data_IF_349743829437
#
_entry.id   IF_349743829437
#
_cell.length_a   1.000
_cell.length_b   1.000
_cell.length_c   1.000
_cell.angle_alpha   90.00
_cell.angle_beta   90.00
_cell.angle_gamma   90.00
#
_symmetry.space_group_name_H-M   'P 1'
#
loop_
_entity.id
_entity.type
_entity.pdbx_description
1 polymer ?
#
# COMPACT_ATOMS: atom_id res chain seq x y z
N UNK A 1 1.59 -5.04 11.08
CA UNK A 1 2.07 -6.09 12.17
C UNK A 1 3.39 -6.63 11.88
N UNK A 2 3.77 -7.36 11.52
CA UNK A 2 5.05 -7.98 10.99
C UNK A 2 6.36 -6.83 10.72
N UNK A 3 6.39 -5.43 10.11
CA UNK A 3 7.22 -4.90 9.89
C UNK A 3 7.66 -3.85 11.55
N UNK A 4 6.45 -4.00 12.35
CA UNK A 4 6.72 -3.53 14.01
C UNK A 4 7.47 -4.74 14.92
N UNK A 5 6.68 -5.79 14.24
CA UNK A 5 7.99 -7.28 15.27
C UNK A 5 9.69 -6.91 14.64
N UNK A 6 9.69 -6.74 13.17
CA UNK A 6 11.59 -6.63 13.11
C UNK A 6 11.63 -5.03 13.16
N UNK A 7 10.98 -4.28 13.52
CA UNK A 7 11.85 -3.32 13.87
C UNK A 7 12.17 -3.18 15.91
N UNK A 8 11.10 -4.01 16.31
CA UNK A 8 11.46 -4.22 17.49
C UNK A 8 12.98 -5.13 18.06
N UNK A 9 12.82 -6.02 16.59
CA UNK A 9 14.55 -7.09 17.06
C UNK A 9 15.06 -6.04 16.78
N UNK A 10 15.39 -4.51 16.02
CA UNK A 10 16.16 -3.82 16.05
C UNK A 10 16.91 -3.15 16.88
N UNK A 11 15.84 -2.71 17.68
CA UNK A 11 15.56 -1.53 18.87
C UNK A 11 16.43 -2.73 20.05
N UNK A 12 16.29 -3.69 20.18
CA UNK A 12 16.62 -4.95 21.49
C UNK A 12 18.05 -5.06 20.40
N UNK A 13 18.36 -5.16 19.40
CA UNK A 13 20.22 -4.91 18.79
C UNK A 13 20.80 -3.88 19.12
N UNK A 14 20.03 -2.70 19.50
CA UNK A 14 20.33 -1.16 19.58
C UNK A 14 20.84 -1.37 21.00
N UNK A 15 19.82 -1.67 21.88
CA UNK A 15 20.06 -1.74 23.32
C UNK A 15 21.69 -2.99 23.42
N UNK A 16 21.64 -3.74 23.18
CA UNK A 16 22.59 -4.50 23.35
C UNK A 16 23.98 -4.44 22.66
N UNK A 17 24.37 -3.52 22.00
CA UNK A 17 25.29 -3.33 20.91
C UNK A 17 25.75 -2.30 21.50
N UNK A 18 25.21 -1.35 22.72
CA UNK A 18 24.96 -0.36 23.01
C UNK A 18 26.44 -0.34 24.53
N UNK A 19 25.44 -1.88 25.14
CA UNK A 19 26.36 -2.61 26.23
C UNK A 19 27.57 -2.93 25.97
N UNK A 20 27.66 -3.21 24.91
CA UNK A 20 28.87 -3.63 24.10
C UNK A 20 29.85 -2.52 23.46
N UNK A 21 29.55 -1.61 24.01
CA UNK A 21 30.10 -0.75 23.32
C UNK A 21 30.33 -0.29 21.78
N UNK A 22 30.06 -1.11 21.05
CA UNK A 22 29.96 -0.88 19.53
C UNK A 22 29.04 -0.07 18.79
N UNK A 23 29.34 1.12 19.10
CA UNK A 23 28.23 2.59 18.82
C UNK A 23 27.99 2.62 17.44
N UNK A 24 28.77 2.23 16.92
CA UNK A 24 28.58 2.05 15.04
C UNK A 24 26.79 1.15 14.93
N UNK A 25 27.48 0.26 14.83
CA UNK A 25 27.09 -0.60 15.23
C UNK A 25 25.10 -0.39 15.41
N UNK A 26 25.46 -0.10 16.64
CA UNK A 26 23.86 0.40 17.50
C UNK A 26 23.26 1.37 16.85
N UNK A 27 24.01 2.50 16.20
CA UNK A 27 23.52 3.64 15.51
C UNK A 27 22.69 3.40 13.96
N UNK A 28 23.28 2.03 13.06
CA UNK A 28 22.65 1.38 11.97
C UNK A 28 21.71 1.30 12.52
N UNK A 29 21.85 0.02 13.41
CA UNK A 29 20.39 -0.94 13.68
C UNK A 29 19.21 0.36 13.95
N UNK A 30 19.51 1.34 14.99
CA UNK A 30 18.52 2.23 15.19
C UNK A 30 17.56 2.80 14.05
N UNK A 31 18.71 3.49 13.43
CA UNK A 31 18.19 3.87 12.21
C UNK A 31 17.03 3.18 11.02
N UNK A 32 17.51 1.44 10.89
CA UNK A 32 16.81 0.75 10.58
C UNK A 32 15.66 0.57 10.89
N UNK A 33 15.68 0.42 12.50
CA UNK A 33 14.53 0.21 12.97
C UNK A 33 13.36 1.14 13.17
N UNK A 34 14.07 2.68 12.99
CA UNK A 34 12.90 3.96 12.74
C UNK A 34 12.58 4.07 11.55
N UNK A 35 12.94 3.47 10.65
CA UNK A 35 12.66 3.18 9.23
C UNK A 35 11.76 2.49 8.47
N UNK A 36 11.81 1.41 10.04
CA UNK A 36 10.32 0.42 9.40
C UNK A 36 9.37 0.60 9.96
N UNK A 37 9.78 1.47 11.38
CA UNK A 37 8.37 2.00 11.63
C UNK A 37 7.98 3.37 10.92
N UNK A 38 8.73 3.73 10.56
CA UNK A 38 8.15 5.32 9.30
C UNK A 38 7.46 4.51 7.89
N UNK A 39 7.94 3.45 7.26
CA UNK A 39 7.27 2.75 6.52
C UNK A 39 6.42 1.95 7.19
N UNK A 40 5.89 1.20 8.17
CA UNK A 40 4.60 0.45 8.80
C UNK A 40 3.75 1.82 8.90
N UNK A 41 4.00 3.04 9.87
CA UNK A 41 3.10 4.28 9.64
C UNK A 41 2.68 4.77 8.07
N UNK A 42 3.45 4.53 7.54
CA UNK A 42 2.91 4.83 6.05
C UNK A 42 1.81 3.87 5.44
N UNK A 43 2.36 2.90 5.34
CA UNK A 43 1.43 1.66 5.20
C UNK A 43 0.15 1.93 6.20
N UNK A 44 0.21 1.81 6.99
CA UNK A 44 -1.14 2.21 7.57
C UNK A 44 -2.19 3.90 7.32
N UNK A 45 -1.41 4.93 7.03
CA UNK A 45 -1.99 5.87 6.53
C UNK A 45 -2.22 5.64 4.72
N UNK A 46 -1.88 5.36 4.42
CA UNK A 46 -2.69 4.63 2.73
C UNK A 46 -3.40 3.45 2.72
N UNK A 47 -3.86 2.46 3.88
CA UNK A 47 -4.73 2.02 4.11
C UNK A 47 -6.21 2.27 4.66
N UNK A 48 -5.92 3.24 5.87
CA UNK A 48 -6.51 4.14 5.94
C UNK A 48 -7.56 5.23 5.21
N UNK A 49 -6.73 5.71 4.05
CA UNK A 49 -7.35 6.57 3.09
C UNK A 49 -8.22 5.70 2.23
N UNK A 50 -7.80 4.60 1.74
CA UNK A 50 -8.19 3.62 1.10
C UNK A 50 -9.69 3.15 1.47
N UNK A 51 -10.07 2.73 3.01
CA UNK A 51 -10.67 2.16 3.22
C UNK A 51 -11.82 3.50 3.03
N UNK A 52 -11.63 4.73 3.86
CA UNK A 52 -12.36 5.97 3.64
C UNK A 52 -12.98 6.25 2.52
N UNK A 53 -11.95 6.02 1.44
CA UNK A 53 -12.61 6.04 0.04
C UNK A 53 -13.35 5.23 -0.16
N UNK A 54 -12.98 3.60 0.20
CA UNK A 54 -14.05 2.56 -0.62
C UNK A 54 -15.57 2.89 0.49
N UNK A 55 -15.84 3.67 1.70
CA UNK A 55 -16.52 3.30 2.35
C UNK A 55 -17.75 4.24 1.59
N UNK A 56 -16.66 5.76 1.52
CA UNK A 56 -17.53 6.60 0.59
C UNK A 56 -18.17 6.52 -0.80
N UNK A 57 -17.42 5.53 -1.44
CA UNK A 57 -17.93 4.92 -2.55
C UNK A 57 -19.11 4.12 -1.86
N UNK A 58 -19.36 3.27 -1.58
CA UNK A 58 -20.36 2.52 -0.64
C UNK A 58 -21.38 3.17 -0.52
N UNK A 59 -21.23 4.16 0.41
CA UNK A 59 -22.24 5.07 0.99
C UNK A 59 -22.72 5.78 -0.39
N UNK A 60 -22.17 6.20 -1.39
CA UNK A 60 -22.45 7.12 -2.50
C UNK A 60 -22.98 6.07 -3.69
N UNK A 61 -22.79 5.18 -3.59
CA UNK A 61 -23.13 4.50 -4.79
C UNK A 61 -24.11 5.15 -5.62
N UNK A 62 -25.23 5.06 -5.14
CA UNK A 62 -26.89 5.85 -6.01
C UNK A 62 -26.54 7.43 -6.39
N UNK A 63 -25.79 8.04 -5.53
CA UNK A 63 -25.51 9.74 -6.23
C UNK A 63 -24.15 9.39 -7.60
N UNK A 64 -23.51 8.46 -7.32
CA UNK A 64 -22.83 7.98 -8.70
C UNK A 64 -23.44 7.51 -9.48
N UNK A 65 -24.48 6.51 -9.28
CA UNK A 65 -25.21 6.14 -10.62
C UNK A 65 -25.99 7.62 -11.01
N UNK A 66 -26.43 8.82 -10.39
CA UNK A 66 -27.01 9.70 -10.80
C UNK A 66 -26.05 10.96 -10.83
N UNK A 67 -24.73 10.42 -11.39
CA UNK A 67 -23.60 11.32 -11.52
C UNK A 67 -23.81 12.68 -10.84
N UNK A 68 -23.68 13.16 -9.58
CA UNK A 68 -24.57 13.57 -8.45
C UNK A 68 -23.34 13.78 -7.51
N UNK A 69 -22.06 12.42 -7.78
CA UNK A 69 -21.23 12.22 -6.39
C UNK A 69 -20.03 13.11 -6.25
N UNK A 70 -19.49 14.11 -5.59
CA UNK A 70 -18.26 14.17 -5.14
C UNK A 70 -17.85 14.06 -4.38
N UNK A 71 -16.00 13.64 -4.35
CA UNK A 71 -15.31 13.20 -3.49
C UNK A 71 -13.94 14.16 -3.62
N UNK A 72 -13.83 14.85 -2.57
CA UNK A 72 -12.53 16.08 -2.48
C UNK A 72 -13.14 17.00 -3.59
N UNK A 73 -13.71 17.47 -3.82
CA UNK A 73 -14.38 18.24 -4.62
C UNK A 73 -14.34 18.02 -6.51
N UNK A 74 -13.83 16.49 -6.58
CA UNK A 74 -13.78 15.74 -7.97
C UNK A 74 -15.08 15.37 -7.87
N UNK A 75 -16.17 15.38 -8.90
CA UNK A 75 -17.07 14.60 -9.67
C UNK A 75 -16.31 13.30 -9.97
N UNK A 76 -17.40 11.94 -9.14
CA UNK A 76 -17.07 10.64 -9.25
C UNK A 76 -18.00 10.37 -10.05
N UNK A 77 -18.06 10.09 -11.37
CA UNK A 77 -18.95 8.80 -12.02
C UNK A 77 -18.79 7.44 -12.14
N UNK A 78 -19.95 6.54 -12.42
CA UNK A 78 -19.12 5.41 -12.92
C UNK A 78 -17.78 4.87 -13.50
N UNK A 79 -17.92 5.88 -14.78
CA UNK A 79 -17.05 5.75 -16.01
C UNK A 79 -15.47 6.51 -15.47
N UNK A 80 -15.45 7.19 -14.25
CA UNK A 80 -14.34 7.62 -13.64
C UNK A 80 -13.34 6.65 -13.23
N UNK A 81 -12.01 6.66 -13.79
CA UNK A 81 -10.61 6.43 -14.04
C UNK A 81 -10.20 6.11 -12.51
N UNK A 82 -9.64 4.72 -11.96
CA UNK A 82 -8.70 5.05 -10.75
C UNK A 82 -7.89 4.18 -11.45
N UNK A 83 -6.25 4.37 -10.55
CA UNK A 83 -5.21 3.91 -10.39
C UNK A 83 -4.70 3.30 -9.42
N UNK A 84 -3.99 2.21 -8.96
CA UNK A 84 -3.31 1.67 -8.17
C UNK A 84 -1.91 1.28 -8.29
N UNK A 85 -0.89 1.89 -7.71
CA UNK A 85 0.49 1.03 -7.52
C UNK A 85 0.80 0.26 -6.84
N UNK A 86 2.26 -0.27 -7.05
CA UNK A 86 2.17 -1.13 -5.98
C UNK A 86 3.72 -0.74 -5.35
N UNK A 87 3.91 -1.20 -3.82
CA UNK A 87 4.65 -1.25 -3.21
C UNK A 87 5.54 -2.78 -2.70
N UNK A 88 6.70 -3.05 -3.16
CA UNK A 88 7.27 -3.99 -2.28
C UNK A 88 8.45 -3.52 -1.17
N UNK A 89 8.40 -3.98 -0.38
CA UNK A 89 9.21 -4.16 0.83
C UNK A 89 9.89 -5.55 0.95
N UNK A 90 10.65 -5.89 0.87
CA UNK A 90 11.24 -7.15 1.38
C UNK A 90 12.56 -6.94 2.23
N UNK A 91 12.06 -7.88 3.33
CA UNK A 91 13.51 -7.85 4.46
C UNK A 91 13.90 -9.07 4.49
N UNK A 92 15.03 -9.74 4.62
CA UNK A 92 15.45 -11.63 5.21
C UNK A 92 14.80 -12.28 4.26
N UNK A 93 13.39 -12.82 5.07
CA UNK A 93 12.67 -14.22 5.00
C UNK A 93 11.71 -13.82 4.23
N UNK A 94 11.29 -12.42 4.87
CA UNK A 94 9.74 -11.89 4.61
C UNK A 94 9.82 -10.59 3.55
N UNK A 95 8.66 -10.90 2.55
CA UNK A 95 8.55 -10.40 1.07
C UNK A 95 7.25 -9.70 1.59
N UNK A 96 6.91 -7.99 1.60
CA UNK A 96 5.18 -7.85 1.46
C UNK A 96 5.20 -7.28 -0.07
N UNK A 97 3.80 -7.08 -0.36
CA UNK A 97 3.85 -6.46 -1.90
C UNK A 97 2.53 -5.83 -1.27
N UNK A 98 2.10 -4.49 -1.53
CA UNK A 98 1.05 -3.74 -0.94
C UNK A 98 0.01 -2.96 -2.58
N UNK A 99 -0.77 -3.23 -2.38
CA UNK A 99 -1.38 -1.68 -3.52
C UNK A 99 -1.45 -0.48 -2.77
N UNK A 100 -1.52 0.76 -3.32
CA UNK A 100 -1.67 1.59 -2.51
C UNK A 100 -3.21 2.19 -2.99
N UNK A 101 -3.19 3.31 -2.10
CA UNK A 101 -4.93 3.48 -2.65
C UNK A 101 -4.97 4.02 -4.04
N UNK A 102 -6.73 3.65 -4.05
CA UNK A 102 -6.69 4.08 -5.34
C UNK A 102 -6.53 5.72 -5.52
N UNK A 103 -5.85 6.40 -6.80
CA UNK A 103 -6.02 7.53 -7.48
C UNK A 103 -6.82 7.97 -8.57
N UNK A 104 -7.54 9.17 -8.11
CA UNK A 104 -8.32 9.36 -9.80
C UNK A 104 -7.38 10.27 -10.61
N UNK A 105 -7.05 9.74 -11.94
CA UNK A 105 -6.57 10.01 -12.93
C UNK A 105 -6.39 11.62 -13.10
N UNK A 106 -7.66 11.68 -12.91
CA UNK A 106 -7.89 13.86 -13.41
C UNK A 106 -6.85 14.88 -12.49
N UNK A 107 -7.65 14.17 -11.03
CA UNK A 107 -7.59 14.81 -9.93
C UNK A 107 -5.87 15.03 -9.76
N UNK A 108 -4.92 13.46 -9.66
CA UNK A 108 -3.54 13.48 -8.61
C UNK A 108 -2.69 13.43 -10.05
N UNK A 109 -1.43 13.94 -9.56
CA UNK A 109 -0.12 13.39 -10.19
C UNK A 109 0.18 12.40 -10.07
N UNK A 110 -0.61 11.07 -11.44
CA UNK A 110 -0.45 9.87 -10.85
C UNK A 110 0.69 8.87 -11.35
N UNK A 111 1.51 9.73 -12.42
CA UNK A 111 2.41 9.76 -13.21
C UNK A 111 4.07 9.84 -12.26
N UNK A 112 3.91 10.68 -11.27
CA UNK A 112 4.72 11.25 -10.29
C UNK A 112 4.56 9.92 -9.34
N UNK A 113 3.03 9.96 -8.62
CA UNK A 113 3.08 9.04 -7.56
C UNK A 113 3.42 7.65 -8.09
N UNK A 114 3.50 7.12 -9.57
CA UNK A 114 4.23 5.99 -9.83
C UNK A 114 5.83 5.47 -9.65
N UNK A 115 6.24 7.34 -10.15
CA UNK A 115 7.69 6.98 -10.29
C UNK A 115 8.02 6.87 -8.77
N UNK A 116 7.41 8.07 -7.96
CA UNK A 116 7.52 7.37 -6.53
C UNK A 116 7.39 6.27 -5.76
N UNK A 117 6.53 4.76 -6.11
CA UNK A 117 6.06 4.05 -6.27
C UNK A 117 7.11 2.84 -6.60
N UNK A 118 7.37 3.42 -7.98
CA UNK A 118 8.65 2.69 -8.84
C UNK A 118 10.28 2.70 -7.85
N UNK A 119 10.34 3.90 -7.25
CA UNK A 119 11.82 4.09 -6.77
C UNK A 119 11.59 3.38 -5.01
N UNK A 120 10.48 3.23 -4.52
CA UNK A 120 10.34 3.25 -3.27
C UNK A 120 10.58 1.79 -3.06
N UNK A 121 9.64 0.84 -4.19
CA UNK A 121 9.91 -0.99 -4.17
C UNK A 121 11.69 -1.28 -4.70
N UNK A 122 12.13 -0.17 -5.59
CA UNK A 122 13.57 -0.53 -6.17
C UNK A 122 14.27 -0.13 -4.71
N UNK A 123 14.06 0.34 -3.84
CA UNK A 123 15.51 0.52 -2.76
C UNK A 123 14.77 -0.62 -1.49
N UNK A 124 13.28 -0.94 -1.51
CA UNK A 124 12.74 -1.30 -0.21
C UNK A 124 12.49 -3.07 -0.77
N UNK A 125 12.42 -2.98 -2.18
CA UNK A 125 12.08 -4.64 -2.61
C UNK A 125 13.50 -6.07 -2.19
N UNK A 126 14.79 -5.48 -2.48
CA UNK A 126 15.54 -6.66 -2.64
C UNK A 126 16.03 -7.34 -1.56
N UNK A 127 16.10 -6.75 -0.49
CA UNK A 127 16.35 -7.35 0.43
C UNK A 127 16.32 -8.48 1.58
N UNK A 128 15.28 -9.51 0.39
CA UNK A 128 14.35 -10.61 1.03
C UNK A 128 14.92 -11.44 0.02
N UNK A 129 15.37 -13.03 0.56
CA UNK A 129 15.41 -14.18 -0.28
C UNK A 129 14.75 -15.32 0.01
N UNK A 130 14.19 -16.08 -0.84
CA UNK A 130 14.26 -15.93 -2.70
C UNK A 130 13.67 -15.23 -3.17
N UNK A 131 12.21 -15.03 -2.45
CA UNK A 131 11.23 -14.08 -3.37
C UNK A 131 10.88 -12.61 -3.50
N UNK A 132 11.87 -12.11 -2.83
CA UNK A 132 12.14 -10.28 -2.84
C UNK A 132 12.07 -9.88 -4.14
N UNK A 133 13.41 -10.26 -4.50
CA UNK A 133 13.89 -9.58 -6.06
C UNK A 133 12.37 -9.91 -6.85
N UNK A 134 11.73 -11.40 -7.31
CA UNK A 134 10.86 -11.50 -8.00
C UNK A 134 9.36 -10.99 -8.24
N UNK A 135 9.24 -10.58 -6.57
CA UNK A 135 7.91 -9.54 -6.23
C UNK A 135 8.41 -8.29 -6.71
N UNK A 136 9.37 -7.73 -6.57
CA UNK A 136 10.14 -6.16 -6.85
C UNK A 136 9.99 -5.97 -7.67
N UNK A 137 10.55 -6.98 -8.59
CA UNK A 137 10.83 -6.82 -10.95
C UNK A 137 8.99 -7.09 -10.72
N UNK A 138 7.83 -7.99 -10.51
CA UNK A 138 6.78 -7.26 -10.40
C UNK A 138 6.07 -6.58 -10.27
N UNK A 139 6.35 -6.07 -9.17
CA UNK A 139 5.92 -4.49 -9.10
C UNK A 139 6.41 -2.97 -9.95
N UNK A 140 7.17 -3.58 -9.72
CA UNK A 140 8.53 -2.11 -10.75
C UNK A 140 7.60 -2.31 -12.04
N UNK A 141 7.69 -3.55 -13.16
CA UNK A 141 6.88 -3.97 -14.26
C UNK A 141 5.46 -3.14 -14.29
N UNK A 142 4.76 -3.11 -12.87
CA UNK A 142 3.13 -2.83 -13.19
C UNK A 142 3.39 -1.09 -12.54
N UNK A 143 4.54 -0.85 -12.20
CA UNK A 143 4.30 0.69 -12.14
C UNK A 143 4.64 1.66 -13.16
N UNK A 144 5.81 0.85 -14.22
CA UNK A 144 6.05 1.29 -14.85
C UNK A 144 4.87 1.43 -16.14
N UNK A 145 4.05 0.29 -16.24
CA UNK A 145 2.77 0.43 -16.83
C UNK A 145 1.85 1.16 -16.97
N UNK A 146 1.90 1.98 -15.64
CA UNK A 146 1.40 3.12 -15.03
C UNK A 146 0.03 2.20 -14.23
N UNK A 147 0.49 1.75 -13.22
CA UNK A 147 -0.11 0.97 -12.33
C UNK A 147 -1.63 0.17 -12.82
N UNK A 148 -2.28 -0.92 -11.71
CA UNK A 148 -3.33 -1.24 -12.07
C UNK A 148 -4.54 -0.19 -11.81
N UNK A 149 -4.94 -0.43 -13.55
CA UNK A 149 -6.09 0.39 -14.14
C UNK A 149 -7.72 -0.03 -13.39
N UNK A 150 -8.68 0.44 -12.68
CA UNK A 150 -10.09 -0.03 -12.51
C UNK A 150 -10.91 1.50 -13.02
N UNK A 151 -11.82 0.96 -13.21
CA UNK A 151 -13.15 2.35 -12.88
C UNK A 151 -14.17 2.27 -11.84
N UNK A 152 -14.54 3.36 -11.19
CA UNK A 152 -15.78 2.93 -10.20
C UNK A 152 -16.39 2.55 -10.36
N UNK A 153 -17.37 2.05 -11.78
CA UNK A 153 -18.41 1.13 -11.48
C UNK A 153 -17.43 -0.94 -11.82
N UNK A 154 -16.28 -1.24 -11.88
CA UNK A 154 -15.73 -2.10 -12.09
C UNK A 154 -15.74 -2.61 -10.68
N UNK A 155 -15.18 -1.78 -9.67
CA UNK A 155 -14.77 -1.44 -8.56
C UNK A 155 -15.62 -1.46 -7.36
N UNK A 156 -17.37 -1.16 -7.78
CA UNK A 156 -18.27 -1.34 -6.98
C UNK A 156 -19.15 -2.41 -7.35
N UNK A 157 -19.05 -3.24 -8.74
CA UNK A 157 -19.62 -4.22 -8.41
C UNK A 157 -18.53 -5.33 -8.03
N UNK A 158 -17.30 -5.38 -8.37
CA UNK A 158 -16.48 -6.05 -6.87
C UNK A 158 -16.18 -6.16 -5.66
N UNK A 159 -16.96 -5.30 -5.02
CA UNK A 159 -17.60 -4.80 -3.79
C UNK A 159 -18.87 -5.52 -3.41
N UNK A 160 -19.48 -5.45 -4.23
CA UNK A 160 -20.90 -6.04 -4.14
C UNK A 160 -20.36 -7.95 -4.30
N UNK A 161 -20.28 -8.27 -5.07
CA UNK A 161 -19.75 -9.57 -4.83
C UNK A 161 -18.45 -10.13 -3.85
N UNK A 162 -17.83 -9.26 -3.21
CA UNK A 162 -17.67 -9.25 -2.30
C UNK A 162 -18.62 -9.84 -1.08
N UNK A 163 -19.19 -9.09 -0.78
CA UNK A 163 -20.05 -8.65 0.29
C UNK A 163 -21.11 -10.22 0.21
N UNK A 164 -21.75 -10.11 -0.91
CA UNK A 164 -22.26 -11.39 -1.22
C UNK A 164 -22.03 -12.55 -0.95
N UNK A 165 -20.53 -13.10 -1.35
CA UNK A 165 -19.83 -14.09 -0.89
C UNK A 165 -19.36 -14.44 0.19
N UNK A 166 -19.12 -13.02 1.21
CA UNK A 166 -19.27 -13.16 2.64
C UNK A 166 -20.42 -13.72 3.73
N UNK A 167 -21.63 -12.46 2.68
CA UNK A 167 -23.07 -13.62 3.27
C UNK A 167 -23.16 -14.70 3.65
N UNK A 168 -23.21 -15.59 2.30
CA UNK A 168 -22.77 -16.94 1.82
C UNK A 168 -22.25 -17.73 3.00
N UNK A 169 -21.11 -17.36 3.28
CA UNK A 169 -20.15 -17.99 4.03
C UNK A 169 -20.91 -17.60 5.96
N UNK A 170 -21.31 -16.71 6.17
CA UNK A 170 -21.91 -16.64 7.18
C UNK A 170 -23.37 -17.77 7.75
N UNK A 171 -23.56 -17.72 6.53
CA UNK A 171 -25.15 -18.84 6.28
C UNK A 171 -24.74 -20.30 6.41
N UNK A 172 -23.83 -20.58 5.90
CA UNK A 172 -22.89 -21.83 5.16
C UNK A 172 -22.25 -22.36 6.61
#
# INVERSE_FOLDING_TARGET
MVLLIIALLFFIGTVINLINALYITAIVELFIGLLLVGIYRFVKLEEKKEVEFLEWLYENHDKIISERAYYDDVRITPRTELKQYQLCVSFLIVSLKMNSRYFIIDKNPSKLIGVIYFLMTTVLGWWGLPWGPIYTVGAMLTNIKGGKKTTVCKLLSKMKQIEEKQNKKIIA
#
